data_IF_485311336518
#
_entry.id   IF_485311336518
#
_cell.length_a   1.000
_cell.length_b   1.000
_cell.length_c   1.000
_cell.angle_alpha   90.00
_cell.angle_beta   90.00
_cell.angle_gamma   90.00
#
_symmetry.space_group_name_H-M   'P 1'
#
loop_
_entity.id
_entity.type
_entity.pdbx_description
1 polymer ?
#
# COMPACT_ATOMS: atom_id res chain seq x y z
N UNK A 1 3.87 58.69 10.97
CA UNK A 1 2.28 58.99 10.98
C UNK A 1 1.74 57.94 10.50
N UNK A 2 0.86 57.35 11.77
CA UNK A 2 -0.36 56.07 11.51
C UNK A 2 0.54 54.85 11.57
N UNK A 3 0.10 54.20 12.18
CA UNK A 3 -1.18 53.42 13.42
C UNK A 3 -1.27 52.20 13.21
N UNK A 4 -1.24 51.54 14.47
CA UNK A 4 -1.94 50.63 15.27
C UNK A 4 -1.01 48.80 15.14
N UNK A 5 -1.15 48.93 16.56
CA UNK A 5 -0.66 47.72 17.29
C UNK A 5 -1.98 46.41 17.78
N UNK A 6 -1.71 45.21 17.56
CA UNK A 6 -2.46 44.35 17.70
C UNK A 6 -1.91 43.35 18.62
N UNK A 7 -2.72 42.98 19.78
CA UNK A 7 -2.10 42.31 21.09
C UNK A 7 -1.80 40.86 20.65
N UNK A 8 -0.62 40.51 21.44
CA UNK A 8 -0.37 39.11 21.69
C UNK A 8 -1.32 38.41 22.30
N UNK A 9 -1.51 37.22 21.80
CA UNK A 9 -2.17 36.41 23.60
C UNK A 9 -1.62 35.94 24.36
N UNK A 10 -1.36 35.96 25.31
CA UNK A 10 -0.95 35.10 26.57
C UNK A 10 -0.18 36.05 27.51
N UNK A 11 -0.28 37.35 28.57
CA UNK A 11 0.70 37.13 29.52
C UNK A 11 -0.69 37.63 30.33
N UNK A 12 -0.89 36.88 31.32
CA UNK A 12 -1.80 36.97 32.23
C UNK A 12 -1.00 37.45 34.06
N UNK A 13 -0.89 38.39 34.45
CA UNK A 13 0.32 38.49 35.92
C UNK A 13 -0.17 37.86 37.06
N UNK A 14 0.18 37.42 37.80
CA UNK A 14 0.11 36.97 39.21
C UNK A 14 -0.41 37.95 39.94
N UNK A 15 -1.24 37.80 40.82
CA UNK A 15 -1.83 38.42 41.87
C UNK A 15 -1.64 37.40 43.06
N UNK A 16 -1.19 37.22 43.91
CA UNK A 16 -1.38 36.45 45.43
C UNK A 16 -2.10 37.58 45.96
N UNK A 17 -3.26 36.33 46.56
CA UNK A 17 -3.39 37.39 48.18
C UNK A 17 -4.47 36.39 48.77
N UNK A 18 -3.71 35.61 49.87
CA UNK A 18 -4.10 34.64 50.81
C UNK A 18 -5.09 34.78 51.37
N UNK A 19 -6.18 33.56 51.63
CA UNK A 19 -7.17 33.28 52.65
C UNK A 19 -7.54 32.15 52.45
N UNK A 20 -7.53 31.26 53.68
CA UNK A 20 -7.38 29.82 54.16
C UNK A 20 -8.23 29.20 54.42
N UNK A 21 -8.61 27.70 54.38
CA UNK A 21 -9.32 27.01 54.95
C UNK A 21 -10.94 26.94 55.23
N UNK A 22 -11.87 25.73 54.99
CA UNK A 22 -12.28 25.11 55.55
C UNK A 22 -13.04 24.10 54.59
N UNK A 23 -13.11 22.41 54.85
CA UNK A 23 -13.81 21.39 54.77
C UNK A 23 -15.38 21.46 54.90
N UNK A 24 -16.08 20.88 53.48
CA UNK A 24 -17.17 19.73 53.69
C UNK A 24 -17.44 18.83 52.82
N UNK A 25 -16.94 18.07 53.39
CA UNK A 25 -18.11 16.80 52.58
C UNK A 25 -19.00 16.51 52.31
N UNK A 26 -19.93 15.81 51.00
CA UNK A 26 -21.06 15.86 50.59
C UNK A 26 -21.32 14.27 50.14
N UNK A 27 -21.93 13.75 50.74
CA UNK A 27 -22.32 11.98 49.94
C UNK A 27 -23.38 12.34 49.25
N UNK A 28 -23.33 11.67 48.19
CA UNK A 28 -24.71 11.46 47.36
C UNK A 28 -24.42 9.84 47.33
N UNK A 29 -25.27 8.78 48.08
CA UNK A 29 -25.80 7.38 47.80
C UNK A 29 -25.86 6.86 46.60
N UNK A 30 -24.91 5.46 46.52
CA UNK A 30 -25.55 4.52 45.54
C UNK A 30 -26.39 3.72 46.10
N UNK A 31 -27.26 3.45 45.10
CA UNK A 31 -28.62 2.74 45.30
C UNK A 31 -28.50 2.16 44.16
N UNK A 32 -28.03 0.85 43.70
CA UNK A 32 -27.81 -0.21 42.60
C UNK A 32 -29.50 -0.96 42.84
N UNK A 33 -30.08 -0.90 41.87
CA UNK A 33 -30.60 -1.79 41.59
C UNK A 33 -30.55 -2.87 40.57
N UNK A 34 -30.16 -3.98 40.87
CA UNK A 34 -30.12 -5.32 39.51
C UNK A 34 -31.18 -5.93 38.57
N UNK A 35 -30.65 -5.66 37.96
CA UNK A 35 -32.34 -5.94 36.78
C UNK A 35 -31.03 -6.40 35.26
N UNK A 36 -31.40 -6.75 34.23
CA UNK A 36 -30.77 -7.93 33.53
C UNK A 36 -29.92 -6.87 31.96
N UNK A 37 -28.20 -7.48 32.04
CA UNK A 37 -27.61 -7.57 30.54
C UNK A 37 -28.54 -7.95 29.80
N UNK A 38 -28.82 -7.11 28.80
CA UNK A 38 -29.02 -7.85 27.14
C UNK A 38 -28.45 -6.62 25.91
N UNK A 39 -28.09 -5.97 25.06
CA UNK A 39 -27.62 -6.07 23.98
C UNK A 39 -27.16 -4.56 23.89
N UNK A 40 -26.02 -4.16 23.48
CA UNK A 40 -25.89 -3.21 22.11
C UNK A 40 -26.42 -1.86 22.78
N UNK A 41 -25.79 -1.08 23.39
CA UNK A 41 -25.85 0.09 23.03
C UNK A 41 -25.09 0.75 22.29
N UNK A 42 -25.70 1.25 20.96
CA UNK A 42 -25.22 2.79 20.56
C UNK A 42 -24.89 3.61 20.90
N UNK A 43 -23.98 4.08 21.41
CA UNK A 43 -23.41 5.22 22.27
C UNK A 43 -24.31 6.59 21.37
N UNK A 44 -25.35 7.46 21.83
CA UNK A 44 -25.42 8.38 21.62
C UNK A 44 -24.13 9.47 21.38
N UNK A 45 -23.64 9.65 20.48
CA UNK A 45 -23.25 10.72 19.99
C UNK A 45 -22.77 12.16 21.09
N UNK A 46 -21.81 12.61 21.79
CA UNK A 46 -22.00 13.68 22.91
C UNK A 46 -22.07 14.70 21.92
N UNK A 47 -22.37 15.78 22.46
CA UNK A 47 -22.55 17.16 21.91
C UNK A 47 -21.30 17.76 21.59
N UNK A 48 -20.70 17.79 22.32
CA UNK A 48 -18.75 18.12 21.61
C UNK A 48 -18.45 16.99 20.75
N UNK A 49 -19.21 16.16 20.32
CA UNK A 49 -18.30 15.14 19.53
C UNK A 49 -19.05 15.43 17.85
N UNK A 50 -20.76 16.14 18.20
CA UNK A 50 -21.35 16.53 17.18
C UNK A 50 -20.60 18.50 16.89
N UNK A 51 -20.35 19.00 17.33
CA UNK A 51 -19.93 19.78 17.54
C UNK A 51 -18.44 20.01 16.54
N UNK A 52 -17.70 18.88 16.92
CA UNK A 52 -16.02 18.60 16.31
C UNK A 52 -16.42 18.35 15.01
N UNK A 53 -17.17 17.18 14.68
CA UNK A 53 -17.87 16.75 13.28
C UNK A 53 -18.66 17.78 12.28
N UNK A 54 -18.90 19.19 12.96
CA UNK A 54 -19.37 20.11 12.10
C UNK A 54 -18.51 21.28 11.75
N UNK A 55 -17.85 21.21 12.98
CA UNK A 55 -16.39 21.78 12.15
C UNK A 55 -14.96 21.42 11.08
N UNK A 56 -14.87 20.13 11.09
CA UNK A 56 -14.59 19.13 10.54
C UNK A 56 -14.95 19.35 9.59
N UNK A 57 -16.14 19.28 9.11
CA UNK A 57 -17.46 19.29 7.96
C UNK A 57 -16.90 20.73 7.06
N UNK A 58 -16.58 21.63 8.07
CA UNK A 58 -16.88 23.38 7.69
C UNK A 58 -15.57 23.26 7.37
N UNK A 59 -14.58 23.19 7.75
CA UNK A 59 -13.22 22.70 7.10
C UNK A 59 -13.03 22.43 6.07
N UNK A 60 -13.25 20.78 6.19
CA UNK A 60 -13.29 20.68 4.49
C UNK A 60 -14.12 21.21 3.09
N UNK A 61 -15.02 21.86 3.33
CA UNK A 61 -16.37 22.12 2.43
C UNK A 61 -15.69 23.69 2.29
N UNK A 62 -15.27 24.53 3.22
CA UNK A 62 -15.39 26.16 3.27
C UNK A 62 -14.12 26.20 2.97
N UNK A 63 -12.89 25.19 3.86
CA UNK A 63 -11.38 25.55 3.67
C UNK A 63 -10.40 24.78 2.38
N UNK A 64 -11.05 23.50 2.36
CA UNK A 64 -10.19 22.35 1.26
C UNK A 64 -11.00 22.65 0.24
N UNK A 65 -12.33 22.07 -0.27
CA UNK A 65 -12.97 22.44 -1.55
C UNK A 65 -12.84 23.98 -1.86
N UNK A 66 -13.74 24.86 -1.16
CA UNK A 66 -13.65 25.94 -1.53
C UNK A 66 -11.68 27.02 -1.63
N UNK A 67 -11.42 26.75 -1.25
CA UNK A 67 -10.35 27.51 -0.94
C UNK A 67 -10.70 28.90 0.32
N UNK A 68 -11.62 28.77 0.58
CA UNK A 68 -11.71 30.25 1.66
C UNK A 68 -10.77 30.71 2.99
N UNK A 69 -10.17 31.69 3.08
CA UNK A 69 -9.32 32.19 3.93
C UNK A 69 -7.78 30.92 4.13
N UNK A 70 -7.88 30.37 2.67
CA UNK A 70 -6.42 29.79 2.80
C UNK A 70 -5.18 31.13 2.43
N UNK A 71 -3.75 31.06 3.15
CA UNK A 71 -3.04 31.77 3.38
C UNK A 71 -1.65 31.32 2.37
N UNK A 72 -1.56 29.91 1.95
CA UNK A 72 -1.01 29.31 1.23
C UNK A 72 -1.31 28.92 -0.87
N UNK A 73 -0.35 29.29 -1.25
CA UNK A 73 -0.65 28.40 -2.45
C UNK A 73 -0.14 26.80 -2.69
N UNK A 74 -0.64 26.09 -3.38
CA UNK A 74 0.12 25.05 -3.47
C UNK A 74 0.54 24.44 -5.16
N UNK A 75 1.30 24.68 -5.82
CA UNK A 75 1.39 24.00 -6.87
C UNK A 75 1.65 22.73 -6.93
N UNK A 76 0.79 21.26 -7.81
CA UNK A 76 0.82 20.16 -7.51
C UNK A 76 0.95 20.08 -9.33
N UNK A 77 1.69 19.37 -10.09
CA UNK A 77 2.18 19.67 -11.56
C UNK A 77 1.91 20.80 -12.27
N UNK A 78 0.44 20.25 -13.07
CA UNK A 78 0.01 21.79 -13.45
C UNK A 78 -1.47 21.94 -12.29
N UNK A 79 -1.31 21.87 -11.59
CA UNK A 79 -2.50 22.47 -11.03
C UNK A 79 -2.28 22.89 -9.45
N UNK A 80 -2.93 24.27 -9.66
CA UNK A 80 -2.88 25.07 -8.26
C UNK A 80 -4.26 24.94 -7.59
N UNK A 81 -3.93 24.81 -6.05
CA UNK A 81 -4.72 24.47 -5.29
C UNK A 81 -4.38 25.68 -4.17
N UNK A 82 -5.29 26.50 -3.33
CA UNK A 82 -5.47 27.34 -2.13
C UNK A 82 -5.76 26.59 -0.71
N UNK A 83 -4.50 26.69 0.24
CA UNK A 83 -4.77 25.67 1.42
C UNK A 83 -4.39 26.41 2.35
N UNK A 84 -4.13 26.00 3.47
CA UNK A 84 -4.37 26.68 4.98
C UNK A 84 -3.20 25.78 5.46
N UNK A 85 -1.70 26.30 6.08
CA UNK A 85 -0.36 26.76 6.39
C UNK A 85 -0.59 25.77 7.36
N UNK A 86 -1.17 25.83 8.23
CA UNK A 86 -2.17 25.63 9.65
C UNK A 86 -2.19 23.91 9.48
N UNK A 87 -3.03 23.59 8.65
CA UNK A 87 -3.75 22.22 8.33
C UNK A 87 -2.59 21.71 7.22
N UNK A 88 -1.67 21.84 6.68
CA UNK A 88 -0.53 21.43 5.49
C UNK A 88 0.61 20.90 6.90
N UNK A 89 0.78 21.77 7.93
CA UNK A 89 1.63 21.78 9.19
C UNK A 89 1.62 20.47 9.52
N UNK A 90 0.82 19.47 9.36
CA UNK A 90 -0.04 18.06 9.65
C UNK A 90 1.04 16.85 8.91
N UNK A 91 1.85 17.29 7.73
CA UNK A 91 2.56 16.63 6.91
C UNK A 91 4.09 16.74 6.93
N UNK A 92 4.76 16.29 7.40
CA UNK A 92 6.31 16.64 7.34
C UNK A 92 6.73 16.99 6.56
N UNK A 93 6.04 16.15 5.32
CA UNK A 93 6.92 16.85 4.07
C UNK A 93 6.38 18.29 3.68
N UNK A 94 5.34 18.60 3.84
CA UNK A 94 4.71 19.96 3.35
C UNK A 94 5.23 21.02 4.00
N UNK A 95 5.31 20.84 5.66
CA UNK A 95 6.01 21.44 6.62
C UNK A 95 7.43 21.69 5.94
N UNK A 96 8.27 21.17 5.09
CA UNK A 96 9.50 21.23 4.97
C UNK A 96 9.98 22.24 4.20
N UNK A 97 8.93 21.84 2.76
CA UNK A 97 8.70 22.72 1.76
C UNK A 97 8.57 24.16 2.37
N UNK A 98 7.26 24.41 2.61
CA UNK A 98 6.93 25.73 3.46
C UNK A 98 8.19 26.07 4.23
N UNK A 99 9.29 25.69 4.81
CA UNK A 99 10.17 26.18 5.04
C UNK A 99 11.75 26.35 4.75
N UNK A 100 11.51 25.89 3.45
CA UNK A 100 12.46 25.77 2.65
C UNK A 100 12.08 26.61 1.06
N UNK A 101 10.68 26.45 0.95
CA UNK A 101 10.81 27.36 -0.18
C UNK A 101 10.41 28.93 -0.17
N UNK A 102 11.16 29.77 -0.85
CA UNK A 102 11.14 30.90 -0.98
C UNK A 102 9.65 31.65 -0.88
N UNK A 103 9.57 32.83 -0.05
CA UNK A 103 8.70 33.47 0.17
C UNK A 103 8.56 34.71 -0.60
N UNK A 104 8.60 34.93 -2.04
CA UNK A 104 8.41 36.55 -2.58
C UNK A 104 6.87 36.89 -2.37
N UNK A 105 6.83 37.50 -1.13
CA UNK A 105 5.61 38.77 -0.71
C UNK A 105 4.68 38.08 -0.36
N UNK A 106 4.65 38.01 1.15
CA UNK A 106 3.34 38.21 1.62
C UNK A 106 2.63 36.74 1.97
N UNK A 107 2.16 36.16 0.72
CA UNK A 107 1.42 34.86 0.37
C UNK A 107 2.64 33.76 0.18
N UNK A 108 2.39 32.40 1.06
CA UNK A 108 3.11 31.37 0.85
C UNK A 108 2.59 30.50 -0.36
N UNK A 109 3.37 29.93 -0.74
CA UNK A 109 3.47 29.46 -2.41
C UNK A 109 4.61 28.57 -2.69
N UNK A 110 3.99 27.44 -2.33
CA UNK A 110 5.49 25.98 -2.36
C UNK A 110 4.81 25.07 -3.75
N UNK A 111 5.72 24.42 -4.31
CA UNK A 111 5.70 23.25 -5.24
C UNK A 111 6.18 22.29 -5.05
N UNK A 112 5.11 21.41 -5.53
CA UNK A 112 5.23 19.79 -4.83
C UNK A 112 5.67 19.12 -6.58
N UNK A 113 6.51 18.48 -6.87
CA UNK A 113 7.29 18.29 -8.01
C UNK A 113 6.78 16.35 -8.02
N UNK A 114 5.64 16.14 -8.65
CA UNK A 114 5.69 14.32 -8.64
C UNK A 114 5.80 13.51 -9.43
N UNK A 115 7.02 14.47 -10.11
CA UNK A 115 7.36 13.42 -12.15
C UNK A 115 8.81 12.00 -11.38
N UNK A 116 8.56 12.26 -10.00
CA UNK A 116 9.46 11.23 -9.77
C UNK A 116 9.04 10.16 -8.80
N UNK A 117 7.70 10.38 -8.49
CA UNK A 117 6.80 9.23 -8.12
C UNK A 117 6.22 8.72 -8.78
N UNK A 118 6.02 7.89 -9.92
CA UNK A 118 4.89 8.08 -10.85
C UNK A 118 4.08 7.30 -10.25
N UNK A 119 3.81 6.72 -9.11
CA UNK A 119 2.66 5.93 -8.58
C UNK A 119 1.36 6.99 -7.76
N UNK A 120 2.46 8.12 -7.32
CA UNK A 120 1.59 9.23 -6.85
C UNK A 120 0.68 9.88 -7.78
N UNK A 121 -0.74 9.47 -8.44
CA UNK A 121 -1.36 10.61 -9.39
C UNK A 121 -1.95 11.76 -8.17
N UNK A 122 -2.52 12.80 -9.19
CA UNK A 122 -2.74 14.08 -8.87
C UNK A 122 -4.21 14.25 -8.27
N UNK A 123 -5.48 13.26 -8.57
CA UNK A 123 -6.53 12.91 -7.74
C UNK A 123 -5.71 12.31 -6.49
N UNK A 124 -5.03 11.20 -6.56
CA UNK A 124 -4.69 10.52 -5.22
C UNK A 124 -4.10 11.64 -3.83
N UNK A 125 -3.40 12.43 -4.76
CA UNK A 125 -2.74 13.03 -3.90
C UNK A 125 -3.47 14.50 -3.47
N UNK A 126 -4.57 14.43 -4.36
CA UNK A 126 -5.37 15.70 -3.58
C UNK A 126 -6.62 15.02 -2.48
N UNK A 127 -6.84 13.97 -2.45
CA UNK A 127 -7.69 12.61 -1.54
C UNK A 127 -6.52 13.19 -0.58
N UNK A 128 -5.36 12.67 -0.43
CA UNK A 128 -4.70 12.98 0.58
C UNK A 128 -4.72 14.04 1.23
N UNK A 129 -4.24 15.37 0.40
CA UNK A 129 -4.52 16.70 1.10
C UNK A 129 -5.92 17.07 1.99
N UNK A 130 -7.07 16.58 1.41
CA UNK A 130 -8.21 16.52 1.60
C UNK A 130 -8.26 15.94 2.92
N UNK A 131 -7.72 14.53 3.29
CA UNK A 131 -7.60 13.92 4.30
C UNK A 131 -6.60 14.80 5.44
N UNK A 132 -5.89 15.60 5.00
CA UNK A 132 -5.41 16.69 6.28
C UNK A 132 -6.47 17.30 6.98
N UNK A 133 -7.55 18.11 6.41
CA UNK A 133 -8.41 18.59 7.09
C UNK A 133 -10.07 17.62 7.57
N UNK A 134 -10.19 16.70 6.74
CA UNK A 134 -11.38 15.53 7.25
C UNK A 134 -11.03 14.35 6.63
N UNK A 135 -11.50 13.33 7.56
CA UNK A 135 -11.67 11.82 7.37
C UNK A 135 -12.38 11.68 6.21
N UNK A 136 -13.43 12.60 6.29
CA UNK A 136 -14.71 12.86 4.90
C UNK A 136 -13.96 12.31 2.92
N UNK A 137 -12.40 12.16 3.17
CA UNK A 137 -12.04 12.40 1.89
C UNK A 137 -11.88 11.19 1.58
N UNK A 138 -11.35 9.84 2.94
CA UNK A 138 -12.01 8.63 2.83
C UNK A 138 -13.15 7.65 1.63
N UNK A 139 -13.87 8.44 2.00
CA UNK A 139 -14.97 8.15 0.91
C UNK A 139 -14.84 8.16 -0.81
N UNK A 140 -13.67 8.52 -1.20
CA UNK A 140 -13.40 9.23 -2.55
C UNK A 140 -12.23 7.70 -3.27
N UNK A 141 -11.42 7.26 -1.92
CA UNK A 141 -10.97 6.29 -2.51
C UNK A 141 -11.97 4.45 -2.71
N UNK A 142 -11.45 4.58 -3.86
CA UNK A 142 -11.64 2.99 -4.71
C UNK A 142 -10.57 2.01 -5.09
N UNK A 143 -10.85 0.94 -5.06
CA UNK A 143 -10.05 -0.16 -5.52
C UNK A 143 -9.10 0.33 -6.65
N UNK A 144 -9.43 0.99 -7.43
CA UNK A 144 -8.89 1.93 -8.80
C UNK A 144 -7.74 2.50 -8.41
N UNK A 145 -8.04 3.54 -7.38
CA UNK A 145 -7.24 4.63 -6.97
C UNK A 145 -6.36 4.37 -5.81
N UNK A 146 -6.93 3.27 -4.82
CA UNK A 146 -6.47 3.19 -3.28
C UNK A 146 -5.04 3.21 -3.14
N UNK A 147 -4.11 2.24 -4.37
CA UNK A 147 -2.58 2.05 -4.43
C UNK A 147 -2.07 3.53 -4.67
N UNK A 148 -2.59 4.46 -5.56
CA UNK A 148 -2.51 6.06 -5.50
C UNK A 148 -2.11 6.79 -4.04
N UNK A 149 -3.60 6.47 -3.73
CA UNK A 149 -3.58 7.17 -2.37
C UNK A 149 -2.95 6.81 -1.38
N UNK A 150 -2.63 5.42 -1.37
CA UNK A 150 -1.28 4.68 -0.53
C UNK A 150 -0.50 5.35 -0.75
N UNK A 151 0.55 5.69 -2.00
CA UNK A 151 1.60 5.99 -2.08
C UNK A 151 1.56 7.95 -1.68
N UNK A 152 0.78 8.23 -2.03
CA UNK A 152 0.56 9.53 -1.69
C UNK A 152 0.22 10.00 0.14
N UNK A 153 -0.39 9.53 0.69
CA UNK A 153 0.00 9.53 1.92
C UNK A 153 1.07 9.00 2.50
N UNK A 154 2.21 7.88 2.03
CA UNK A 154 3.21 7.47 2.21
C UNK A 154 4.02 8.94 2.13
N UNK A 155 3.95 9.68 0.89
CA UNK A 155 4.91 10.82 0.23
C UNK A 155 4.64 11.46 1.42
N UNK A 156 3.27 12.26 1.76
CA UNK A 156 3.25 13.18 2.46
C UNK A 156 3.41 13.02 3.95
N UNK A 157 3.60 11.92 4.68
CA UNK A 157 3.74 11.34 6.36
C UNK A 157 2.86 11.92 6.95
N UNK A 158 2.86 11.26 8.10
CA UNK A 158 1.77 11.16 9.37
C UNK A 158 0.83 10.84 8.95
N UNK A 159 -0.07 10.00 8.66
CA UNK A 159 -1.12 10.11 7.82
C UNK A 159 -1.34 8.23 7.90
N UNK A 160 -1.07 7.68 9.12
CA UNK A 160 -0.60 6.02 8.77
C UNK A 160 -2.48 5.61 9.10
N UNK A 161 -3.87 6.11 9.49
CA UNK A 161 -4.88 6.02 9.36
C UNK A 161 -5.62 5.55 7.61
N UNK A 162 -4.96 6.97 6.99
CA UNK A 162 -5.21 6.44 5.63
C UNK A 162 -4.69 5.52 4.93
N UNK A 163 -3.34 5.48 5.23
CA UNK A 163 -2.54 4.85 4.87
C UNK A 163 -2.89 3.06 5.17
N UNK A 164 -2.96 2.42 6.24
CA UNK A 164 -3.54 1.62 6.79
C UNK A 164 -4.91 1.48 6.02
N UNK A 165 -5.94 2.49 5.80
CA UNK A 165 -7.25 2.06 4.84
C UNK A 165 -7.14 1.80 3.29
N UNK A 166 -6.15 2.56 2.72
CA UNK A 166 -5.88 2.61 1.29
C UNK A 166 -5.29 1.07 1.13
N UNK A 167 -4.30 0.69 2.01
CA UNK A 167 -3.55 -0.40 2.03
C UNK A 167 -5.07 -1.44 2.03
N UNK A 168 -5.61 -1.44 2.81
CA UNK A 168 -6.51 -2.67 3.36
C UNK A 168 -7.53 -3.26 1.59
N UNK A 169 -7.95 -1.76 1.59
CA UNK A 169 -8.63 -1.58 -0.14
C UNK A 169 -8.01 -2.07 -0.99
N UNK A 170 -6.59 -1.86 -1.07
CA UNK A 170 -5.59 -2.43 -2.13
C UNK A 170 -5.49 -3.94 -1.92
N UNK A 171 -5.67 -4.55 -0.58
CA UNK A 171 -5.48 -5.94 -0.62
C UNK A 171 -6.82 -6.35 -0.96
N UNK A 172 -7.81 -5.77 -0.52
CA UNK A 172 -9.59 -6.53 -1.00
C UNK A 172 -9.62 -6.57 -2.28
N UNK A 173 -8.48 -5.33 -3.09
CA UNK A 173 -9.01 -5.46 -4.29
C UNK A 173 -8.37 -6.71 -5.31
N UNK A 174 -7.12 -7.31 -4.58
CA UNK A 174 -6.65 -8.62 -5.48
C UNK A 174 -7.54 -9.24 -5.85
N UNK A 175 -8.06 -9.29 -7.29
CA UNK A 175 -8.45 -10.16 -7.92
C UNK A 175 -7.64 -10.55 -9.36
N UNK A 176 -8.30 -11.94 -9.79
CA UNK A 176 -7.71 -12.70 -11.12
C UNK A 176 -7.95 -11.26 -12.42
N UNK A 177 -8.74 -10.87 -12.58
CA UNK A 177 -8.74 -9.71 -13.69
C UNK A 177 -7.55 -8.48 -13.74
N UNK A 178 -7.72 -8.26 -12.47
CA UNK A 178 -6.53 -7.10 -12.31
C UNK A 178 -5.03 -7.98 -11.69
N UNK A 179 -4.64 -9.11 -11.84
CA UNK A 179 -3.44 -9.31 -11.30
C UNK A 179 -2.21 -9.22 -11.64
N UNK A 180 -2.50 -8.79 -12.90
CA UNK A 180 -1.56 -8.68 -14.19
C UNK A 180 -0.95 -6.81 -13.73
N UNK A 181 -1.71 -6.14 -12.99
CA UNK A 181 -1.34 -4.62 -12.80
C UNK A 181 -0.60 -4.98 -11.34
N UNK A 182 -1.11 -5.87 -10.86
CA UNK A 182 0.03 -6.06 -9.49
C UNK A 182 1.06 -7.03 -9.90
N UNK A 183 1.07 -8.05 -10.65
CA UNK A 183 2.73 -8.20 -11.11
C UNK A 183 3.36 -7.40 -11.29
N UNK A 184 3.17 -6.47 -12.54
CA UNK A 184 3.70 -5.21 -12.71
C UNK A 184 3.84 -4.16 -11.61
N UNK A 185 3.44 -4.28 -10.60
CA UNK A 185 4.27 -3.63 -9.30
C UNK A 185 4.94 -4.27 -8.74
N UNK A 186 4.72 -5.87 -8.62
CA UNK A 186 5.43 -6.59 -7.62
C UNK A 186 6.95 -6.73 -8.17
N UNK A 187 6.89 -6.85 -9.73
CA UNK A 187 8.19 -7.02 -10.71
C UNK A 187 8.83 -5.20 -10.11
N UNK A 188 8.09 -4.31 -10.04
CA UNK A 188 8.86 -3.26 -9.68
C UNK A 188 9.43 -2.89 -7.68
N UNK A 189 9.05 -3.84 -7.35
CA UNK A 189 9.83 -3.80 -5.68
C UNK A 189 11.13 -4.88 -5.57
N UNK A 190 12.00 -3.85 -5.39
CA UNK A 190 13.37 -4.61 -4.86
C UNK A 190 13.16 -6.21 -4.30
N UNK A 191 13.60 -6.96 -5.10
CA UNK A 191 13.79 -8.33 -4.27
C UNK A 191 14.79 -8.03 -3.30
N UNK A 192 15.34 -8.18 -1.76
CA UNK A 192 16.47 -8.01 -0.99
C UNK A 192 16.70 -9.46 -1.68
N UNK A 193 17.90 -9.81 -2.78
CA UNK A 193 18.46 -10.69 -3.12
C UNK A 193 19.02 -11.89 -1.90
N UNK A 194 18.59 -12.50 -1.64
CA UNK A 194 19.14 -13.88 -0.78
C UNK A 194 20.19 -14.58 -1.13
N UNK A 195 20.98 -14.31 -2.17
CA UNK A 195 21.86 -14.79 -3.02
C UNK A 195 22.99 -13.94 -2.34
N UNK A 196 23.94 -14.23 -1.07
CA UNK A 196 25.21 -13.95 -0.81
C UNK A 196 26.09 -13.58 -1.46
N UNK A 197 26.43 -13.14 -2.39
CA UNK A 197 27.54 -13.34 -3.64
C UNK A 197 27.38 -12.36 -5.24
N UNK A 198 27.00 -10.91 -4.81
CA UNK A 198 27.61 -9.97 -5.06
C UNK A 198 27.87 -9.18 -4.73
N UNK A 199 29.30 -8.24 -4.77
CA UNK A 199 30.02 -7.34 -4.46
C UNK A 199 29.26 -6.07 -4.08
N UNK A 200 29.65 -5.51 -3.06
CA UNK A 200 28.67 -4.03 -2.80
C UNK A 200 28.72 -2.92 -4.23
N UNK A 201 27.98 -3.65 -5.07
CA UNK A 201 28.07 -1.83 -5.88
C UNK A 201 27.04 -0.69 -5.46
N UNK A 202 27.88 0.34 -5.37
CA UNK A 202 27.57 1.15 -4.78
C UNK A 202 26.32 1.69 -4.91
N UNK A 203 25.21 2.14 -4.34
CA UNK A 203 23.77 2.58 -3.88
C UNK A 203 23.55 3.91 -4.62
N UNK A 204 24.74 4.79 -5.53
CA UNK A 204 24.76 6.02 -5.53
C UNK A 204 24.23 5.95 -7.33
N UNK A 205 24.08 5.38 -7.71
CA UNK A 205 23.84 5.42 -9.25
C UNK A 205 22.62 4.74 -9.43
N UNK A 206 21.73 3.88 -9.25
CA UNK A 206 20.43 3.42 -9.83
C UNK A 206 19.31 4.86 -9.18
N UNK A 207 17.92 5.07 -9.76
CA UNK A 207 16.91 5.93 -10.16
C UNK A 207 16.98 5.42 -8.75
N UNK A 208 15.94 5.82 -7.36
CA UNK A 208 15.01 5.37 -6.35
C UNK A 208 13.95 4.21 -7.50
N UNK A 209 13.78 3.05 -6.58
CA UNK A 209 12.63 2.39 -7.34
C UNK A 209 11.68 3.31 -7.36
N UNK A 210 10.87 3.12 -8.00
CA UNK A 210 9.41 3.76 -8.27
C UNK A 210 8.63 2.87 -7.28
N UNK A 211 8.95 1.90 -6.59
CA UNK A 211 8.11 1.62 -4.94
C UNK A 211 8.67 2.15 -3.68
N UNK A 212 9.58 3.36 -3.71
CA UNK A 212 10.51 3.38 -3.10
C UNK A 212 9.19 4.48 -2.07
N UNK A 213 8.22 5.01 -2.06
CA UNK A 213 7.09 6.08 -1.97
C UNK A 213 6.21 4.59 -0.54
N UNK A 214 6.00 3.58 -1.06
CA UNK A 214 5.01 3.01 -0.20
C UNK A 214 5.80 2.40 1.24
N UNK A 215 7.44 2.67 1.55
CA UNK A 215 8.25 1.88 2.19
C UNK A 215 7.73 0.54 2.82
N UNK A 216 7.51 0.23 4.05
CA UNK A 216 6.93 -1.35 4.27
C UNK A 216 5.74 -1.62 3.57
N UNK A 217 4.86 -0.80 2.87
CA UNK A 217 3.44 -1.09 2.47
C UNK A 217 4.27 -1.98 1.36
N UNK A 218 4.99 -1.50 0.37
CA UNK A 218 5.33 -2.45 -1.04
C UNK A 218 5.67 -3.69 -0.67
N UNK A 219 6.57 -4.31 0.67
CA UNK A 219 7.07 -5.80 0.61
C UNK A 219 5.33 -5.96 1.29
N UNK A 220 4.49 -5.86 2.26
CA UNK A 220 3.55 -6.54 2.28
C UNK A 220 2.40 -6.59 1.45
N UNK A 221 2.22 -5.53 0.10
CA UNK A 221 1.14 -5.84 -1.01
C UNK A 221 1.88 -7.05 -1.30
N UNK A 222 3.46 -6.89 -2.07
CA UNK A 222 3.90 -8.42 -2.55
C UNK A 222 3.64 -9.67 -1.81
N UNK A 223 3.83 -9.95 -0.74
CA UNK A 223 3.27 -10.45 0.07
C UNK A 223 1.60 -11.04 0.03
N UNK A 224 0.79 -9.95 -0.08
CA UNK A 224 -0.43 -10.51 -0.57
C UNK A 224 -0.73 -10.86 -1.94
N UNK A 225 0.24 -10.14 -2.72
CA UNK A 225 -0.46 -10.38 -4.16
C UNK A 225 0.82 -12.16 -4.18
N UNK A 226 1.42 -12.48 -3.32
CA UNK A 226 2.25 -14.26 -3.58
C UNK A 226 1.13 -14.86 -2.60
N UNK A 227 0.62 -14.75 -1.55
CA UNK A 227 -0.88 -15.04 -1.06
C UNK A 227 -1.50 -15.67 -2.02
N UNK A 228 -2.44 -14.37 -2.61
CA UNK A 228 -3.21 -14.21 -3.82
C UNK A 228 -2.84 -15.44 -4.39
N UNK A 229 -2.03 -15.34 -5.04
CA UNK A 229 -1.58 -16.07 -6.14
C UNK A 229 -1.41 -18.15 -5.66
N UNK A 230 -0.62 -18.04 -4.25
CA UNK A 230 -0.80 -19.20 -4.09
C UNK A 230 -1.79 -20.32 -3.23
N UNK A 231 -2.95 -19.54 -2.99
CA UNK A 231 -3.50 -19.92 -1.61
C UNK A 231 -4.88 -19.58 -2.10
N UNK A 232 -4.93 -17.97 -2.31
CA UNK A 232 -6.71 -17.78 -3.06
C UNK A 232 -6.92 -17.99 -3.84
N UNK A 233 -5.83 -18.00 -4.87
CA UNK A 233 -6.23 -18.52 -6.61
C UNK A 233 -6.65 -19.97 -7.18
N UNK A 234 -5.88 -20.60 -6.49
CA UNK A 234 -6.12 -22.16 -7.01
C UNK A 234 -7.35 -22.55 -6.07
N UNK A 235 -7.74 -22.24 -5.02
CA UNK A 235 -9.33 -22.00 -3.75
C UNK A 235 -10.53 -21.61 -4.90
N UNK A 236 -10.18 -20.71 -5.44
CA UNK A 236 -11.37 -19.48 -6.24
C UNK A 236 -11.84 -20.72 -7.69
N UNK A 237 -10.39 -20.88 -7.80
CA UNK A 237 -10.67 -22.37 -9.59
C UNK A 237 -11.00 -23.34 -9.13
N UNK A 238 -10.82 -24.06 -7.78
CA UNK A 238 -11.34 -25.25 -7.49
C UNK A 238 -10.25 -26.07 -7.94
N UNK A 239 -8.98 -25.26 -7.90
CA UNK A 239 -7.76 -26.46 -8.83
C UNK A 239 -7.27 -27.51 -7.66
N UNK A 240 -7.47 -29.10 -8.12
CA UNK A 240 -7.25 -29.86 -6.93
C UNK A 240 -8.21 -30.04 -5.88
N UNK A 241 -9.55 -29.50 -6.03
CA UNK A 241 -10.77 -30.00 -5.46
C UNK A 241 -10.90 -31.69 -5.93
N UNK A 242 -11.28 -32.37 -5.02
CA UNK A 242 -11.75 -33.49 -4.88
C UNK A 242 -12.99 -33.48 -6.19
N UNK A 243 -12.32 -33.89 -7.38
CA UNK A 243 -13.71 -34.29 -8.12
C UNK A 243 -14.55 -34.92 -7.31
N UNK A 244 -15.99 -34.73 -7.38
CA UNK A 244 -16.83 -35.02 -7.42
C UNK A 244 -16.48 -36.55 -8.03
N UNK A 245 -17.23 -38.24 -7.31
CA UNK A 245 -16.97 -39.59 -7.79
C UNK A 245 -17.12 -40.01 -9.05
N UNK A 246 -16.88 -39.29 -9.91
CA UNK A 246 -17.04 -39.66 -11.39
C UNK A 246 -15.82 -39.45 -11.86
N UNK A 247 -15.57 -40.38 -12.35
CA UNK A 247 -14.38 -41.20 -12.82
C UNK A 247 -12.61 -40.42 -13.48
N UNK A 248 -12.03 -40.25 -13.20
CA UNK A 248 -11.08 -39.43 -14.04
C UNK A 248 -10.62 -39.48 -15.48
N UNK A 249 -11.79 -39.14 -16.08
CA UNK A 249 -11.40 -39.25 -17.74
C UNK A 249 -10.27 -37.91 -18.28
N UNK A 250 -9.23 -39.49 -18.76
CA UNK A 250 -7.99 -38.14 -19.15
C UNK A 250 -8.46 -38.16 -20.84
N UNK A 251 -8.29 -36.38 -20.66
CA UNK A 251 -8.62 -35.85 -21.57
C UNK A 251 -10.16 -34.65 -21.50
N UNK A 252 -11.02 -34.57 -20.42
CA UNK A 252 -10.99 -33.46 -19.93
C UNK A 252 -10.52 -32.61 -19.66
N UNK A 253 -10.74 -31.19 -19.93
CA UNK A 253 -9.40 -29.71 -19.96
C UNK A 253 -10.27 -29.24 -18.55
N UNK A 254 -9.46 -29.16 -17.06
CA UNK A 254 -9.97 -28.78 -16.12
C UNK A 254 -9.55 -26.82 -16.38
N UNK A 255 -10.58 -26.28 -16.61
CA UNK A 255 -11.19 -25.04 -17.21
C UNK A 255 -10.07 -23.57 -15.67
N UNK A 256 -10.16 -24.87 -14.32
CA UNK A 256 -9.78 -23.82 -13.60
C UNK A 256 -8.21 -24.20 -13.56
N UNK A 257 -7.40 -25.30 -14.14
CA UNK A 257 -5.86 -25.49 -14.49
C UNK A 257 -5.76 -24.74 -15.42
N UNK A 258 -6.44 -24.53 -16.47
CA UNK A 258 -6.03 -23.70 -17.75
C UNK A 258 -6.01 -22.21 -17.35
N UNK A 259 -6.62 -21.75 -16.59
CA UNK A 259 -7.13 -20.48 -16.14
C UNK A 259 -6.01 -20.43 -15.40
N UNK A 260 -5.45 -20.61 -14.00
CA UNK A 260 -3.77 -21.09 -13.49
C UNK A 260 -3.20 -20.92 -14.13
N UNK A 261 -3.10 -22.03 -15.60
CA UNK A 261 -1.53 -21.55 -16.23
C UNK A 261 -1.44 -20.35 -17.05
N UNK A 262 -2.70 -19.66 -17.79
CA UNK A 262 -2.37 -18.69 -18.30
C UNK A 262 -1.86 -17.32 -17.69
N UNK A 263 -2.70 -17.44 -15.76
CA UNK A 263 -2.41 -16.74 -15.08
C UNK A 263 -0.12 -16.56 -14.26
N UNK A 264 -0.51 -18.16 -14.57
CA UNK A 264 1.36 -18.17 -13.92
C UNK A 264 2.16 -18.05 -15.30
N UNK A 265 1.77 -18.21 -16.40
CA UNK A 265 2.46 -17.56 -17.73
C UNK A 265 3.23 -16.50 -17.09
N UNK A 266 2.51 -15.61 -16.42
CA UNK A 266 2.95 -14.13 -16.65
C UNK A 266 3.17 -13.66 -15.50
N UNK A 267 3.20 -14.39 -14.47
CA UNK A 267 4.44 -13.57 -13.42
C UNK A 267 5.50 -13.60 -13.62
N UNK A 268 6.66 -13.13 -12.56
CA UNK A 268 7.48 -12.81 -12.79
C UNK A 268 8.66 -13.78 -12.00
N UNK A 269 9.85 -14.16 -12.76
CA UNK A 269 10.45 -15.38 -12.26
C UNK A 269 10.67 -15.65 -11.02
N UNK A 270 10.98 -14.86 -10.30
CA UNK A 270 11.08 -14.77 -8.71
C UNK A 270 9.83 -15.51 -7.93
N UNK A 271 8.94 -14.37 -8.39
CA UNK A 271 7.79 -15.03 -7.70
C UNK A 271 7.20 -16.59 -8.41
N UNK A 272 6.97 -16.70 -9.79
CA UNK A 272 6.80 -17.98 -9.89
C UNK A 272 7.48 -19.07 -9.23
N UNK A 273 9.05 -19.04 -9.31
CA UNK A 273 9.84 -20.07 -8.16
C UNK A 273 9.22 -20.00 -7.07
N UNK A 274 9.20 -18.94 -5.79
CA UNK A 274 8.75 -19.19 -4.88
C UNK A 274 7.05 -19.61 -4.73
N UNK A 275 6.04 -19.68 -5.28
CA UNK A 275 5.20 -19.73 -5.42
C UNK A 275 4.84 -21.67 -6.15
N UNK A 276 5.56 -21.88 -6.71
CA UNK A 276 5.79 -23.47 -7.63
C UNK A 276 6.50 -24.31 -6.34
N UNK A 277 7.37 -23.74 -5.49
CA UNK A 277 8.19 -24.27 -4.47
C UNK A 277 7.50 -24.61 -3.47
N UNK A 278 6.59 -23.13 -3.03
CA UNK A 278 5.85 -23.22 -1.74
C UNK A 278 5.30 -24.28 -0.97
N UNK A 279 5.07 -24.45 -0.20
CA UNK A 279 4.44 -25.79 0.17
C UNK A 279 3.29 -25.86 0.77
N UNK A 280 2.78 -24.67 0.84
CA UNK A 280 1.19 -23.84 0.84
C UNK A 280 0.38 -23.86 -0.69
N UNK A 281 1.11 -24.46 -1.63
CA UNK A 281 0.63 -24.08 -2.72
C UNK A 281 -0.68 -25.65 -3.13
N UNK A 282 -1.66 -25.52 -2.88
CA UNK A 282 -2.39 -26.35 -2.86
C UNK A 282 -2.57 -26.90 -4.64
N UNK A 283 -1.73 -27.66 -5.40
CA UNK A 283 -2.52 -28.31 -6.68
C UNK A 283 -2.30 -29.72 -6.62
N UNK A 284 -2.21 -30.75 -5.81
CA UNK A 284 -2.47 -32.25 -6.07
C UNK A 284 -0.80 -32.57 -5.59
N UNK A 285 -0.49 -33.45 -5.73
CA UNK A 285 0.52 -34.34 -5.45
C UNK A 285 2.13 -33.41 -6.43
N UNK A 286 3.28 -33.69 -5.77
CA UNK A 286 4.38 -33.13 -6.00
C UNK A 286 4.68 -33.75 -8.01
N UNK A 287 4.38 -34.59 -8.24
CA UNK A 287 4.18 -35.20 -9.82
C UNK A 287 2.90 -34.13 -10.02
N UNK A 288 2.09 -33.83 -9.88
CA UNK A 288 0.68 -33.07 -10.70
C UNK A 288 1.55 -31.53 -10.28
N UNK A 289 2.12 -30.58 -9.42
CA UNK A 289 2.81 -29.85 -9.51
C UNK A 289 4.44 -29.83 -10.41
N UNK A 290 5.07 -30.63 -10.78
CA UNK A 290 6.02 -31.13 -11.44
C UNK A 290 5.07 -30.49 -12.71
N UNK A 291 4.29 -31.49 -13.12
CA UNK A 291 3.49 -31.59 -14.54
C UNK A 291 3.21 -29.86 -14.75
N UNK A 292 2.56 -29.48 -13.63
CA UNK A 292 2.14 -27.95 -13.65
C UNK A 292 3.14 -26.93 -14.25
N UNK A 293 3.90 -26.74 -13.25
CA UNK A 293 5.22 -26.21 -13.88
C UNK A 293 6.05 -26.23 -14.86
N UNK A 294 5.88 -27.60 -15.62
CA UNK A 294 6.73 -27.87 -16.66
C UNK A 294 5.82 -27.22 -18.27
N UNK A 295 4.10 -27.51 -17.77
CA UNK A 295 2.68 -26.71 -18.78
C UNK A 295 3.34 -25.23 -18.73
N UNK A 296 3.81 -24.83 -17.36
CA UNK A 296 3.69 -23.17 -17.16
C UNK A 296 5.03 -22.87 -17.69
N UNK A 297 5.62 -23.28 -17.56
CA UNK A 297 7.26 -22.96 -18.57
C UNK A 297 6.75 -23.37 -20.00
N UNK A 298 6.33 -24.17 -20.54
CA UNK A 298 6.53 -24.18 -22.14
C UNK A 298 5.21 -22.93 -22.01
N UNK A 299 4.38 -22.46 -21.52
CA UNK A 299 4.18 -21.67 -22.06
C UNK A 299 4.47 -20.08 -21.96
N UNK A 300 4.95 -19.66 -20.72
CA UNK A 300 6.35 -18.88 -20.78
C UNK A 300 7.20 -18.84 -21.81
N UNK A 301 7.90 -19.48 -22.46
CA UNK A 301 8.49 -19.68 -23.24
C UNK A 301 8.08 -19.23 -24.55
N UNK A 302 6.97 -19.02 -24.80
CA UNK A 302 6.05 -18.45 -26.18
C UNK A 302 5.78 -16.79 -25.85
N UNK A 303 6.06 -16.67 -24.56
CA UNK A 303 5.68 -14.72 -24.00
C UNK A 303 6.16 -14.54 -23.14
N UNK A 304 6.88 -13.81 -21.88
CA UNK A 304 7.01 -13.15 -21.45
C UNK A 304 9.04 -13.37 -20.94
N UNK A 305 9.47 -15.12 -21.07
CA UNK A 305 10.74 -15.49 -21.02
C UNK A 305 11.17 -15.55 -22.38
N UNK A 306 10.56 -15.41 -23.80
CA UNK A 306 11.29 -15.10 -24.34
C UNK A 306 12.14 -13.99 -24.78
N UNK A 307 11.59 -12.39 -23.74
CA UNK A 307 12.20 -11.27 -24.56
C UNK A 307 13.31 -11.25 -23.63
N UNK A 308 13.80 -12.17 -22.80
CA UNK A 308 14.68 -12.18 -21.54
C UNK A 308 15.99 -13.03 -21.58
N UNK A 309 16.28 -13.59 -22.95
CA UNK A 309 17.10 -14.48 -23.40
C UNK A 309 17.71 -15.65 -22.29
N UNK A 310 16.48 -15.83 -21.48
CA UNK A 310 16.83 -17.11 -20.26
C UNK A 310 16.19 -18.18 -20.52
N UNK A 311 16.43 -19.00 -19.89
CA UNK A 311 15.80 -20.76 -20.40
C UNK A 311 15.40 -21.39 -18.84
N UNK A 312 13.94 -21.10 -18.96
CA UNK A 312 13.33 -21.81 -17.80
C UNK A 312 13.21 -23.10 -17.48
N UNK A 313 13.77 -24.19 -16.01
CA UNK A 313 13.35 -24.97 -16.43
C UNK A 313 13.28 -25.73 -14.86
N UNK A 314 12.54 -27.22 -14.76
CA UNK A 314 11.83 -27.69 -14.16
C UNK A 314 12.60 -28.82 -13.17
N UNK A 315 12.77 -28.89 -12.48
CA UNK A 315 13.25 -30.44 -11.72
C UNK A 315 12.55 -31.30 -10.47
N UNK A 316 12.57 -32.76 -10.73
CA UNK A 316 11.78 -33.13 -9.50
C UNK A 316 13.07 -33.52 -8.63
N UNK A 317 13.13 -33.68 -7.24
CA UNK A 317 14.20 -33.46 -6.84
C UNK A 317 13.58 -35.17 -5.63
N UNK A 318 14.37 -36.02 -5.97
CA UNK A 318 13.95 -37.60 -5.51
C UNK A 318 15.02 -37.87 -4.28
N UNK A 319 14.73 -37.70 -2.88
CA UNK A 319 15.34 -38.50 -1.68
C UNK A 319 15.86 -37.08 -0.79
N UNK A 320 14.67 -36.22 -0.79
CA UNK A 320 15.50 -35.28 0.58
C UNK A 320 14.37 -34.63 1.42
N UNK A 321 13.71 -35.23 2.06
CA UNK A 321 12.76 -34.77 3.00
C UNK A 321 12.93 -34.15 4.24
N UNK A 322 14.31 -33.81 4.50
CA UNK A 322 14.77 -33.64 5.45
C UNK A 322 14.78 -31.98 5.94
N UNK A 323 14.77 -31.25 4.94
CA UNK A 323 14.74 -29.40 4.56
C UNK A 323 13.00 -28.63 4.46
N UNK A 324 12.04 -29.79 4.79
CA UNK A 324 10.75 -29.21 4.38
C UNK A 324 10.08 -28.73 3.47
N UNK A 325 10.51 -28.60 2.52
CA UNK A 325 10.85 -27.64 1.01
C UNK A 325 9.91 -28.60 -0.50
N UNK A 326 9.39 -28.08 -1.18
CA UNK A 326 8.84 -29.06 -2.09
C UNK A 326 10.14 -29.52 -2.81
N UNK A 327 9.37 -31.19 -3.50
CA UNK A 327 10.24 -31.59 -3.81
C UNK A 327 10.61 -30.72 -5.52
N UNK A 328 9.61 -30.50 -6.12
CA UNK A 328 9.59 -29.83 -7.16
C UNK A 328 10.43 -28.41 -7.04
N UNK A 329 11.61 -28.10 -8.02
CA UNK A 329 12.34 -27.22 -8.21
C UNK A 329 12.69 -26.57 -9.68
N UNK A 330 12.53 -24.93 -9.37
CA UNK A 330 12.84 -24.56 -11.05
C UNK A 330 13.73 -23.84 -10.45
N UNK A 331 14.75 -23.58 -12.09
CA UNK A 331 15.95 -23.07 -12.15
C UNK A 331 15.96 -21.71 -13.49
N UNK A 332 16.16 -21.03 -13.68
CA UNK A 332 16.78 -20.19 -14.88
C UNK A 332 18.00 -20.14 -15.03
N UNK A 333 18.56 -20.34 -16.32
CA UNK A 333 19.75 -20.22 -16.61
C UNK A 333 19.84 -18.84 -18.11
N UNK A 334 20.82 -18.08 -17.49
CA UNK A 334 20.63 -16.87 -18.85
C UNK A 334 21.86 -17.47 -19.99
N UNK A 335 21.20 -17.41 -20.69
CA UNK A 335 21.66 -17.49 -22.65
C UNK A 335 22.74 -16.51 -22.35
N UNK A 336 23.99 -16.87 -22.32
CA UNK A 336 25.49 -15.88 -22.32
C UNK A 336 25.56 -15.82 -24.14
N UNK A 337 25.66 -14.10 -23.92
CA UNK A 337 25.58 -13.96 -25.37
C UNK A 337 27.08 -14.32 -25.74
N UNK A 338 27.13 -14.54 -27.33
CA UNK A 338 28.76 -14.68 -27.57
C UNK A 338 29.53 -13.81 -27.98
N UNK A 339 30.90 -13.65 -27.32
CA UNK A 339 32.06 -13.38 -27.03
C UNK A 339 32.28 -13.10 -28.76
N UNK A 340 31.82 -11.90 -29.41
CA UNK A 340 33.06 -11.85 -30.78
C UNK A 340 34.11 -12.00 -30.44
N UNK A 341 35.22 -13.13 -30.73
CA UNK A 341 36.35 -13.10 -30.84
C UNK A 341 37.36 -11.75 -32.39
N UNK A 342 37.57 -11.01 -31.31
CA UNK A 342 38.38 -9.78 -32.52
C UNK A 342 39.85 -10.42 -32.93
N UNK A 343 39.77 -11.25 -33.97
CA UNK A 343 41.39 -11.76 -34.60
C UNK A 343 42.20 -10.73 -34.83
N UNK A 344 42.98 -10.24 -34.34
CA UNK A 344 43.92 -9.18 -34.89
C UNK A 344 44.68 -9.72 -35.76
#
# INVERSE_FOLDING_TARGET
>A
MNGHSGPSNGIAPDTNHVEAYANHTGSSTSTASAGPANGGYSQAMSPFQLHDQEALHHLYRAGFEMGNYADTIVHVNQSVVRLHALILSRSPYLVHLMSTSPQPGGQRVIYVNLEHEPEVTQDAFTIALGYLYSSAAVKHIRPENARAVLAAGCLLGSMDELCNYAYEICRQSITMDNINTWLEFVDAVPSVSSDGVSTPVETHQLPPPRTAVFGPYAQQLKDDVFHFLVVTLPQLLNVGALATPATPNPGVPDPGRDALLQVYARVPFDLFKAAVESPVFQIGSDQARFKFAKDAIELRKRGIARGLGAEETVVLAFGGSNFGGSAVHITRKMRKRPLWKVNS
#
